data_IF_824759932284
#
_entry.id   IF_824759932284
#
_cell.length_a   1.000
_cell.length_b   1.000
_cell.length_c   1.000
_cell.angle_alpha   90.00
_cell.angle_beta   90.00
_cell.angle_gamma   90.00
#
_symmetry.space_group_name_H-M   'P 1'
#
loop_
_entity.id
_entity.type
_entity.pdbx_description
1 polymer ?
#
# COMPACT_ATOMS: atom_id res chain seq x y z
N UNK A 1 3.04 17.77 -15.53
CA UNK A 1 4.24 16.89 -15.95
C UNK A 1 4.12 15.75 -14.67
N UNK A 2 3.43 14.49 -15.54
CA UNK A 2 3.47 13.42 -14.83
C UNK A 2 4.79 12.95 -14.84
N UNK A 3 5.73 12.28 -13.70
CA UNK A 3 6.70 11.58 -13.83
C UNK A 3 6.61 10.07 -14.45
N UNK A 4 6.93 10.19 -15.38
CA UNK A 4 7.86 8.92 -15.78
C UNK A 4 8.63 7.75 -15.09
N UNK A 5 9.24 8.43 -13.77
CA UNK A 5 10.07 7.82 -13.04
C UNK A 5 9.47 6.43 -12.78
N UNK A 6 10.26 5.22 -12.25
CA UNK A 6 10.13 3.89 -12.16
C UNK A 6 9.98 4.45 -9.91
N UNK A 7 10.54 5.38 -10.08
CA UNK A 7 11.04 5.85 -8.67
C UNK A 7 10.19 7.55 -8.45
N UNK A 8 9.49 7.43 -7.01
CA UNK A 8 9.14 8.82 -6.94
C UNK A 8 10.41 9.22 -5.11
N UNK A 9 10.16 10.82 -5.61
CA UNK A 9 10.78 11.34 -3.91
C UNK A 9 9.90 10.84 -3.24
N UNK A 10 10.30 11.06 -1.69
CA UNK A 10 9.28 10.57 -0.79
C UNK A 10 8.39 11.71 -0.60
N UNK A 11 7.12 10.88 -0.77
CA UNK A 11 5.94 12.35 -0.10
C UNK A 11 5.66 13.26 0.86
N UNK A 12 6.78 12.76 1.54
CA UNK A 12 6.95 13.64 2.97
C UNK A 12 7.25 12.55 4.43
N UNK A 13 7.48 12.92 5.63
CA UNK A 13 7.47 12.46 6.75
C UNK A 13 6.12 11.76 6.95
N UNK A 14 6.99 10.23 7.17
CA UNK A 14 5.71 9.52 7.43
C UNK A 14 5.05 9.74 8.96
N UNK A 15 3.49 9.80 8.73
CA UNK A 15 2.60 10.11 9.69
C UNK A 15 2.56 9.28 11.44
N UNK A 16 3.24 7.83 10.86
CA UNK A 16 3.25 6.93 11.91
C UNK A 16 4.83 6.46 11.37
N UNK A 17 5.17 5.48 12.82
CA UNK A 17 6.59 4.90 12.86
C UNK A 17 6.51 4.38 11.66
N UNK A 18 7.51 4.10 10.39
CA UNK A 18 7.92 3.44 9.94
C UNK A 18 7.54 1.72 9.89
N UNK A 19 7.43 1.03 8.97
CA UNK A 19 7.35 -0.40 9.40
C UNK A 19 8.56 -1.23 8.45
N UNK A 20 9.51 -1.40 9.38
CA UNK A 20 10.70 -2.57 8.42
C UNK A 20 9.55 -3.74 7.40
N UNK A 21 10.18 -3.65 6.21
CA UNK A 21 9.45 -4.86 5.06
C UNK A 21 10.62 -5.57 4.84
N UNK A 22 10.43 -6.85 5.58
CA UNK A 22 11.25 -8.50 5.06
C UNK A 22 11.44 -8.96 3.58
N UNK A 23 12.13 -8.70 2.56
CA UNK A 23 12.38 -8.94 1.06
C UNK A 23 13.16 -10.15 1.58
N UNK A 24 13.67 -11.03 0.38
CA UNK A 24 13.96 -12.27 0.17
C UNK A 24 15.33 -11.25 -0.94
N UNK A 25 16.78 -11.82 -0.22
CA UNK A 25 17.75 -10.64 -0.80
C UNK A 25 18.00 -9.14 -0.66
N UNK A 26 17.38 -8.71 0.41
CA UNK A 26 17.78 -7.22 1.09
C UNK A 26 17.92 -7.44 2.51
N UNK A 27 18.94 -6.21 3.22
CA UNK A 27 18.85 -6.00 4.34
C UNK A 27 17.60 -5.92 5.01
N UNK A 28 17.68 -6.42 6.47
CA UNK A 28 16.52 -6.02 7.63
C UNK A 28 16.89 -4.36 7.50
N UNK A 29 15.40 -3.35 7.86
CA UNK A 29 15.26 -2.21 7.81
C UNK A 29 16.03 -1.33 6.12
N UNK A 30 16.24 -1.92 5.53
CA UNK A 30 16.64 -1.13 4.19
C UNK A 30 15.43 -0.61 3.63
N UNK A 31 14.23 -1.52 3.59
CA UNK A 31 12.80 -1.68 3.05
C UNK A 31 12.13 -0.89 3.69
N UNK A 32 11.41 0.22 3.80
CA UNK A 32 10.16 0.42 4.95
C UNK A 32 9.20 0.72 4.44
N UNK A 33 7.84 0.93 5.21
CA UNK A 33 6.75 1.09 5.09
C UNK A 33 6.43 2.51 5.73
N UNK A 34 5.46 3.16 4.59
CA UNK A 34 5.67 4.75 5.64
C UNK A 34 3.85 4.69 4.90
N UNK A 35 3.30 6.19 5.67
CA UNK A 35 1.85 6.67 5.74
C UNK A 35 2.06 8.08 5.42
N UNK A 36 1.03 9.06 4.73
CA UNK A 36 0.96 10.35 4.55
C UNK A 36 -0.42 10.09 5.88
N UNK A 37 -0.78 11.15 6.65
CA UNK A 37 -1.87 11.42 7.55
C UNK A 37 -2.83 11.82 6.63
N UNK A 38 -4.03 10.07 7.62
CA UNK A 38 -5.14 10.36 6.72
C UNK A 38 -6.25 11.15 6.82
N UNK A 39 -7.21 11.15 5.98
CA UNK A 39 -8.12 11.72 5.22
C UNK A 39 -9.85 11.77 5.89
N UNK A 40 -10.83 11.46 6.21
CA UNK A 40 -11.94 10.91 6.23
C UNK A 40 -13.06 12.09 5.26
N UNK A 41 -13.29 11.73 4.41
CA UNK A 41 -14.78 12.55 3.87
C UNK A 41 -16.12 12.27 4.60
N UNK A 42 -16.43 13.54 4.42
CA UNK A 42 -18.03 13.28 4.27
C UNK A 42 -19.04 12.56 4.49
N UNK A 43 -18.81 11.45 3.19
CA UNK A 43 -19.55 10.34 3.12
C UNK A 43 -18.81 9.00 3.71
N UNK A 44 -17.93 9.43 4.47
CA UNK A 44 -17.32 8.13 5.08
C UNK A 44 -15.91 7.42 4.54
N UNK A 45 -15.91 7.94 3.37
CA UNK A 45 -14.52 7.32 3.33
C UNK A 45 -13.18 7.86 3.37
N UNK A 46 -12.53 6.76 4.36
CA UNK A 46 -11.27 7.21 4.92
C UNK A 46 -10.37 7.01 3.67
N UNK A 47 -9.28 8.13 3.68
CA UNK A 47 -8.58 8.08 2.55
C UNK A 47 -6.93 8.39 2.65
N UNK A 48 -5.72 7.43 2.91
CA UNK A 48 -4.93 7.71 2.68
C UNK A 48 -3.67 7.48 1.55
N UNK A 49 -2.76 7.93 1.66
CA UNK A 49 -1.32 7.06 1.03
C UNK A 49 -0.39 6.79 2.26
N UNK A 50 0.01 5.34 0.91
CA UNK A 50 0.93 4.53 1.85
C UNK A 50 1.69 4.23 0.70
N UNK A 51 3.04 3.98 0.95
CA UNK A 51 4.77 3.97 0.25
C UNK A 51 5.14 2.75 0.50
N UNK A 52 6.49 2.50 -0.02
CA UNK A 52 7.60 1.43 0.36
C UNK A 52 8.61 2.57 0.04
N UNK A 53 9.85 2.78 0.61
CA UNK A 53 11.04 3.28 0.54
C UNK A 53 12.01 2.54 1.57
N UNK A 54 13.40 3.05 0.35
CA UNK A 54 15.24 3.23 1.01
C UNK A 54 15.18 4.32 0.98
N UNK A 55 16.88 4.44 1.92
CA UNK A 55 17.41 5.84 1.44
C UNK A 55 17.40 7.00 0.50
N UNK A 56 16.94 6.40 -0.66
CA UNK A 56 17.14 7.42 -1.77
C UNK A 56 15.82 7.63 -2.03
N UNK A 57 14.73 7.17 -1.82
CA UNK A 57 13.31 7.86 -1.99
C UNK A 57 12.34 6.02 -2.65
N UNK A 58 10.76 5.98 -2.65
CA UNK A 58 9.98 5.84 -2.98
C UNK A 58 10.46 4.16 -3.90
N UNK A 59 10.37 3.69 -3.74
CA UNK A 59 11.34 1.99 -4.50
C UNK A 59 10.01 1.97 -6.09
N UNK A 60 10.33 1.16 -6.63
CA UNK A 60 9.37 0.31 -7.57
C UNK A 60 8.48 -0.89 -7.03
N UNK A 61 7.20 -1.06 -7.56
CA UNK A 61 7.08 -2.57 -7.12
C UNK A 61 7.59 -3.69 -7.62
N UNK A 62 8.55 -3.45 -8.77
CA UNK A 62 9.47 -4.51 -9.68
C UNK A 62 10.70 -4.45 -8.47
N UNK A 63 11.18 -3.99 -7.61
CA UNK A 63 12.26 -3.67 -6.86
C UNK A 63 11.92 -4.91 -5.48
N UNK A 64 10.31 -4.81 -5.33
CA UNK A 64 10.18 -5.39 -4.17
C UNK A 64 9.12 -7.37 -4.53
N UNK A 65 9.15 -7.35 -5.63
CA UNK A 65 9.04 -8.21 -6.84
C UNK A 65 9.77 -9.47 -6.90
N UNK A 66 9.09 -10.58 -6.73
CA UNK A 66 9.98 -12.11 -6.27
C UNK A 66 11.30 -11.69 -7.20
N UNK A 67 12.46 -12.57 -6.95
CA UNK A 67 13.23 -12.70 -7.69
C UNK A 67 13.51 -13.21 -8.95
N UNK A 68 12.54 -14.64 -9.29
CA UNK A 68 12.52 -15.00 -10.52
C UNK A 68 11.35 -13.92 -11.55
N UNK A 69 10.94 -12.79 -10.97
CA UNK A 69 10.02 -12.03 -11.62
C UNK A 69 8.74 -11.74 -11.24
N UNK A 70 8.36 -10.71 -11.63
CA UNK A 70 7.02 -9.83 -11.21
C UNK A 70 5.93 -11.63 -11.91
N UNK A 71 5.04 -11.66 -10.40
CA UNK A 71 3.79 -12.49 -11.30
C UNK A 71 3.28 -11.94 -12.33
N UNK A 72 2.28 -13.05 -12.87
CA UNK A 72 1.58 -12.35 -14.52
C UNK A 72 0.41 -12.06 -13.91
N UNK A 73 0.47 -11.16 -12.80
CA UNK A 73 -0.93 -10.11 -12.53
C UNK A 73 -0.69 -8.84 -12.40
N UNK A 74 -1.02 -7.65 -12.40
CA UNK A 74 -0.88 -6.14 -12.30
C UNK A 74 -0.80 -6.11 -10.68
N UNK A 75 0.40 -5.67 -10.30
CA UNK A 75 0.38 -4.72 -9.04
C UNK A 75 -0.32 -4.70 -8.56
N UNK A 76 -1.37 -3.95 -8.78
CA UNK A 76 -2.54 -3.41 -8.12
C UNK A 76 -3.43 -4.50 -7.66
N UNK A 77 -3.72 -5.24 -8.78
CA UNK A 77 -4.67 -6.01 -8.58
C UNK A 77 -4.24 -7.52 -7.56
N UNK A 78 -3.16 -8.02 -7.46
CA UNK A 78 -2.17 -8.02 -6.17
C UNK A 78 -2.12 -7.52 -4.95
N UNK A 79 -1.73 -6.52 -4.96
CA UNK A 79 -2.16 -6.06 -3.74
C UNK A 79 -3.47 -5.46 -2.83
N UNK A 80 -4.30 -5.67 -4.30
CA UNK A 80 -5.79 -5.03 -3.89
C UNK A 80 -6.21 -6.85 -2.93
N UNK A 81 -6.53 -7.88 -3.63
CA UNK A 81 -6.36 -8.77 -2.74
C UNK A 81 -5.42 -9.57 -1.52
N UNK A 82 -4.33 -8.59 -1.26
CA UNK A 82 -3.33 -8.88 -0.16
C UNK A 82 -3.97 -8.17 0.84
N UNK A 83 -4.53 -6.54 0.47
CA UNK A 83 -4.95 -5.47 1.02
C UNK A 83 -6.54 -6.28 1.95
N UNK A 84 -7.01 -6.04 1.01
CA UNK A 84 -9.19 -7.04 1.48
C UNK A 84 -8.64 -7.76 2.60
N UNK A 85 -7.80 -9.32 2.01
CA UNK A 85 -7.18 -10.09 2.96
C UNK A 85 -7.05 -9.89 4.46
N UNK A 86 -5.79 -8.37 4.23
CA UNK A 86 -4.69 -8.16 5.56
C UNK A 86 -6.10 -7.25 6.53
N UNK A 87 -7.01 -6.46 6.08
CA UNK A 87 -7.67 -5.87 6.53
C UNK A 87 -8.99 -6.07 7.05
N UNK A 88 -9.26 -7.25 6.28
CA UNK A 88 -10.56 -8.49 6.44
C UNK A 88 -12.36 -7.95 7.21
N UNK A 89 -11.82 -8.19 8.47
CA UNK A 89 -13.63 -7.28 8.89
C UNK A 89 -13.14 -5.98 9.47
N UNK A 90 -12.15 -5.62 9.30
CA UNK A 90 -12.07 -4.30 9.52
C UNK A 90 -12.95 -3.13 8.48
N UNK A 91 -12.92 -3.89 7.37
CA UNK A 91 -13.80 -2.93 5.93
C UNK A 91 -15.29 -3.23 6.51
N UNK A 92 -16.01 -2.42 5.77
CA UNK A 92 -17.21 -2.53 5.58
C UNK A 92 -17.81 -3.20 4.69
N UNK A 93 -18.83 -3.60 4.75
CA UNK A 93 -19.34 -4.63 3.21
C UNK A 93 -20.90 -3.97 2.95
N UNK A 94 -20.52 -3.65 1.59
CA UNK A 94 -21.50 -2.45 1.02
C UNK A 94 -21.74 -3.28 -0.37
N UNK A 95 -23.30 -3.81 -0.23
CA UNK A 95 -23.51 -4.74 -1.72
C UNK A 95 -22.70 -5.88 -1.95
N UNK A 96 -22.34 -6.37 -0.70
CA UNK A 96 -21.66 -7.91 -0.74
C UNK A 96 -20.49 -7.87 -0.86
N UNK A 97 -19.37 -6.41 -1.19
CA UNK A 97 -18.10 -6.24 -1.40
C UNK A 97 -17.84 -5.30 -0.49
N UNK A 98 -16.35 -5.69 -0.22
CA UNK A 98 -15.42 -5.20 1.08
C UNK A 98 -14.96 -3.77 0.19
N UNK A 99 -15.38 -2.64 1.25
CA UNK A 99 -15.20 -1.22 0.89
C UNK A 99 -13.86 -0.82 1.00
N UNK A 100 -13.02 -1.23 -0.31
CA UNK A 100 -11.56 -0.35 -0.11
C UNK A 100 -11.55 -0.51 -1.83
N UNK A 101 -11.18 0.93 -2.18
CA UNK A 101 -10.47 1.28 -3.59
C UNK A 101 -8.93 1.50 -2.97
N UNK A 102 -8.26 1.14 -4.31
CA UNK A 102 -6.91 1.15 -4.16
C UNK A 102 -6.52 1.49 -5.48
N UNK A 103 -5.34 2.56 -5.63
CA UNK A 103 -4.94 3.63 -6.64
C UNK A 103 -3.30 2.84 -6.76
N UNK A 104 -2.11 2.82 -7.33
CA UNK A 104 -0.92 3.01 -7.70
C UNK A 104 -0.65 4.90 -8.39
N UNK A 105 0.22 5.20 -7.28
CA UNK A 105 0.50 6.55 -7.83
C UNK A 105 1.56 6.14 -9.08
N UNK A 106 1.39 7.65 -9.88
CA UNK A 106 2.59 7.78 -10.45
C UNK A 106 2.19 6.55 -11.72
N UNK A 107 3.02 6.84 -13.08
CA UNK A 107 2.46 6.17 -14.21
C UNK A 107 3.58 5.12 -14.78
N UNK A 108 3.57 4.02 -15.46
CA UNK A 108 4.73 2.85 -15.61
C UNK A 108 5.33 3.46 -16.87
N UNK A 109 6.60 3.39 -16.57
CA UNK A 109 7.59 4.25 -17.59
C UNK A 109 7.15 3.13 -19.01
N UNK A 110 6.18 2.24 -18.63
CA UNK A 110 6.17 1.36 -19.81
C UNK A 110 5.11 0.65 -19.82
N UNK A 111 3.78 0.94 -20.66
CA UNK A 111 2.69 0.08 -20.44
C UNK A 111 2.94 -1.03 -20.12
N UNK A 112 3.53 -1.99 -20.95
CA UNK A 112 3.97 -3.27 -21.11
C UNK A 112 4.67 -3.92 -19.87
N UNK A 113 5.12 -2.82 -18.64
CA UNK A 113 5.95 -3.41 -17.53
C UNK A 113 4.89 -2.79 -16.57
N UNK A 114 3.84 -3.02 -16.14
CA UNK A 114 3.06 -2.51 -15.72
C UNK A 114 3.70 -2.40 -13.69
N UNK A 115 4.37 -3.50 -13.15
CA UNK A 115 5.91 -3.33 -12.10
C UNK A 115 6.63 -2.77 -12.21
N UNK A 116 6.93 -2.06 -12.74
CA UNK A 116 7.74 -0.75 -13.06
C UNK A 116 7.24 1.09 -12.30
N UNK A 117 5.96 0.64 -11.71
CA UNK A 117 5.19 1.56 -11.14
C UNK A 117 5.98 1.95 -9.74
N UNK A 118 6.20 3.42 -9.58
CA UNK A 118 6.59 3.63 -7.88
C UNK A 118 5.50 2.74 -7.02
N UNK A 119 5.99 2.56 -6.12
CA UNK A 119 5.32 1.58 -5.04
C UNK A 119 4.84 2.32 -4.44
N UNK A 120 3.72 3.66 -4.34
CA UNK A 120 2.73 4.57 -3.51
C UNK A 120 1.66 4.24 -3.54
N UNK A 121 0.85 3.87 -2.84
CA UNK A 121 -0.83 3.20 -3.42
C UNK A 121 -1.51 4.64 -2.02
N UNK A 122 -2.52 5.04 -3.06
CA UNK A 122 -3.49 5.62 -2.47
C UNK A 122 -4.95 4.71 -2.17
N UNK A 123 -5.08 4.60 -0.72
CA UNK A 123 -6.13 3.93 -0.34
C UNK A 123 -6.72 4.49 0.33
N UNK A 124 -8.42 4.23 -0.40
CA UNK A 124 -9.70 4.59 -0.08
C UNK A 124 -10.46 3.34 0.75
N UNK A 125 -10.64 3.28 1.80
CA UNK A 125 -11.81 2.44 2.81
C UNK A 125 -12.78 3.34 3.25
N UNK A 126 -14.25 2.37 3.70
CA UNK A 126 -14.97 2.52 4.75
C UNK A 126 -14.35 1.48 5.43
N UNK A 127 -14.86 2.28 6.59
CA UNK A 127 -14.30 1.20 8.47
C UNK A 127 -15.70 0.42 8.56
N UNK A 128 -15.63 -0.73 9.14
CA UNK A 128 -17.27 -1.35 9.83
C UNK A 128 -16.98 -0.35 11.23
N UNK A 129 -18.04 0.02 10.89
CA UNK A 129 -18.02 1.06 12.50
C UNK A 129 -18.55 0.51 13.68
N UNK A 130 -18.28 -0.77 13.89
CA UNK A 130 -18.35 -1.54 15.07
C UNK A 130 -16.94 -2.10 15.45
N UNK A 131 -16.39 -2.55 14.48
CA UNK A 131 -15.03 -2.62 14.39
C UNK A 131 -14.12 -1.51 15.01
N UNK A 132 -14.40 -0.43 14.22
CA UNK A 132 -13.40 0.94 15.08
C UNK A 132 -14.24 1.74 15.95
N UNK A 133 -15.47 1.39 16.34
CA UNK A 133 -15.86 1.79 17.44
C UNK A 133 -14.72 2.18 18.74
N UNK A 134 -14.28 1.38 19.19
CA UNK A 134 -13.27 1.68 20.40
C UNK A 134 -11.61 1.53 19.81
N UNK A 135 -11.38 2.04 18.76
CA UNK A 135 -10.17 2.31 18.17
C UNK A 135 -10.01 3.71 17.78
N UNK A 136 -8.48 4.57 18.27
CA UNK A 136 -8.67 5.86 17.91
C UNK A 136 -8.26 5.89 16.43
N UNK A 137 -8.24 6.76 15.34
CA UNK A 137 -7.81 7.07 14.51
C UNK A 137 -6.37 6.72 13.85
N UNK A 138 -5.71 7.06 15.19
CA UNK A 138 -4.25 6.19 14.62
C UNK A 138 -4.00 4.86 14.87
N UNK A 139 -5.07 4.16 15.46
CA UNK A 139 -5.04 2.87 16.10
C UNK A 139 -5.30 2.16 14.46
N UNK A 140 -6.28 2.95 13.76
CA UNK A 140 -7.13 2.04 12.86
C UNK A 140 -5.89 2.48 11.08
N UNK A 141 -5.38 3.60 11.36
CA UNK A 141 -3.87 3.75 10.41
C UNK A 141 -2.72 3.17 10.93
N UNK A 142 -2.90 2.58 11.74
CA UNK A 142 -1.74 1.43 12.33
C UNK A 142 -1.87 0.27 11.42
N UNK A 143 -3.08 -0.13 11.92
CA UNK A 143 -4.02 -1.00 10.75
C UNK A 143 -3.45 -1.59 9.44
N UNK A 144 -4.29 -0.25 9.06
CA UNK A 144 -3.99 0.01 7.79
C UNK A 144 -2.39 -0.16 6.59
N UNK A 145 -1.88 0.47 7.67
CA UNK A 145 -0.34 0.62 7.99
C UNK A 145 0.59 -0.49 7.58
N UNK A 146 0.31 -1.65 8.96
CA UNK A 146 0.58 -3.08 8.84
C UNK A 146 0.28 -3.82 7.72
N UNK A 147 -1.38 -3.76 7.64
CA UNK A 147 -1.63 -4.96 6.21
C UNK A 147 -0.95 -4.01 4.91
N UNK A 148 -0.56 -3.12 4.36
CA UNK A 148 0.20 -2.75 3.34
C UNK A 148 1.43 -3.34 3.80
N UNK A 149 1.85 -3.07 4.87
CA UNK A 149 3.68 -3.11 4.77
C UNK A 149 3.24 -4.90 4.84
N UNK A 150 2.32 -6.23 5.18
CA UNK A 150 2.09 -7.21 5.07
C UNK A 150 2.21 -7.79 3.98
N UNK A 151 1.29 -6.91 3.07
CA UNK A 151 0.95 -7.24 1.70
C UNK A 151 2.33 -6.96 0.93
N UNK A 152 2.69 -5.80 0.84
CA UNK A 152 4.43 -6.11 0.30
C UNK A 152 4.89 -7.27 0.45
N UNK A 153 5.22 -7.54 2.05
CA UNK A 153 6.16 -8.82 2.33
C UNK A 153 5.44 -10.39 1.75
N UNK A 154 4.24 -10.36 1.03
CA UNK A 154 3.57 -11.82 0.53
C UNK A 154 3.73 -11.51 -1.14
N UNK A 155 3.25 -10.15 -1.15
CA UNK A 155 3.36 -9.93 -2.90
C UNK A 155 4.43 -10.93 -3.98
N UNK A 156 5.54 -11.29 -2.98
CA UNK A 156 6.51 -12.18 -3.62
C UNK A 156 6.57 -13.96 -3.36
N UNK A 157 5.26 -14.25 -3.20
CA UNK A 157 4.69 -15.51 -2.81
C UNK A 157 3.89 -16.07 -3.99
N UNK A 158 4.29 -17.16 -4.93
CA UNK A 158 3.67 -17.97 -5.70
C UNK A 158 1.75 -17.56 -5.36
#
# INVERSE_FOLDING_TARGET
MESTAERLPLPGTSFLKVRPIMIEGRAEGEIRAGAAQPSTMPDGWWIALFWVQDDDGVVSCREVAPLAGPPPVAPLERYGALMTNGLGDLLAVEEGRSCLKLRLVGEAAQSSEPWRRPLALQVAAKWDPMRVATMSGSKVAEAALDAFARAVEVAHRP
#
